data_IF_123278751952
#
_entry.id   IF_123278751952
#
_cell.length_a   1.000
_cell.length_b   1.000
_cell.length_c   1.000
_cell.angle_alpha   90.00
_cell.angle_beta   90.00
_cell.angle_gamma   90.00
#
_symmetry.space_group_name_H-M   'P 1'
#
loop_
_entity.id
_entity.type
_entity.pdbx_description
1 polymer ?
#
# COMPACT_ATOMS: atom_id res chain seq x y z
N UNK A 1 -8.60 -30.01 9.61
CA UNK A 1 -9.82 -29.61 11.07
C UNK A 1 -10.20 -27.82 11.04
N UNK A 2 -11.56 -27.67 10.94
CA UNK A 2 -12.18 -26.31 10.97
C UNK A 2 -11.91 -25.46 11.96
N UNK A 3 -11.76 -24.80 12.02
CA UNK A 3 -11.28 -23.90 13.13
C UNK A 3 -13.03 -23.68 13.34
N UNK A 4 -13.27 -23.11 14.45
CA UNK A 4 -14.83 -22.56 14.91
C UNK A 4 -14.82 -21.07 14.03
N UNK A 5 -16.05 -20.66 13.13
CA UNK A 5 -15.66 -19.37 12.56
C UNK A 5 -15.62 -18.15 13.26
N UNK A 6 -16.71 -18.43 14.90
CA UNK A 6 -16.09 -17.24 15.57
C UNK A 6 -14.83 -16.86 16.19
N UNK A 7 -13.90 -18.09 16.19
CA UNK A 7 -12.42 -17.39 16.77
C UNK A 7 -11.79 -16.74 15.25
N UNK A 8 -11.88 -16.76 14.27
CA UNK A 8 -11.97 -16.22 12.72
C UNK A 8 -12.50 -14.78 12.98
N UNK A 9 -13.61 -14.79 13.02
CA UNK A 9 -14.04 -12.90 12.91
C UNK A 9 -13.60 -12.25 13.97
N UNK A 10 -13.24 -13.00 15.55
CA UNK A 10 -12.70 -12.29 16.48
C UNK A 10 -11.24 -11.94 16.40
N UNK A 11 -10.62 -12.65 15.75
CA UNK A 11 -8.89 -12.40 15.27
C UNK A 11 -9.42 -11.27 14.64
N UNK A 12 -9.89 -10.88 13.13
CA UNK A 12 -9.90 -9.89 12.17
C UNK A 12 -10.50 -8.50 13.25
N UNK A 13 -11.81 -8.85 13.40
CA UNK A 13 -11.66 -7.34 14.71
C UNK A 13 -10.61 -7.01 15.42
N UNK A 14 -9.81 -7.57 16.30
CA UNK A 14 -8.46 -7.64 16.44
C UNK A 14 -7.33 -6.87 15.83
N UNK A 15 -6.92 -7.36 14.89
CA UNK A 15 -6.20 -7.14 13.75
C UNK A 15 -6.52 -5.58 13.21
N UNK A 16 -8.23 -5.63 13.03
CA UNK A 16 -8.43 -4.13 12.64
C UNK A 16 -8.76 -2.91 13.44
N UNK A 17 -8.70 -3.12 14.77
CA UNK A 17 -8.58 -2.38 16.02
C UNK A 17 -7.36 -2.14 16.23
N UNK A 18 -6.33 -2.92 16.42
CA UNK A 18 -4.50 -2.69 16.25
C UNK A 18 -4.19 -2.14 15.10
N UNK A 19 -4.89 -1.95 13.96
CA UNK A 19 -4.66 -1.17 12.76
C UNK A 19 -5.16 0.52 12.65
N UNK A 20 -6.28 0.53 13.27
CA UNK A 20 -6.61 2.07 13.85
C UNK A 20 -5.87 2.08 14.84
N UNK A 21 -5.57 1.62 15.87
CA UNK A 21 -5.11 2.10 16.93
C UNK A 21 -3.56 2.39 16.04
N UNK A 22 -2.83 1.55 15.79
CA UNK A 22 -1.63 2.14 14.87
C UNK A 22 -1.23 2.88 14.62
N UNK A 23 -2.61 3.18 13.53
CA UNK A 23 -2.29 4.04 11.78
C UNK A 23 -2.96 5.48 11.92
N UNK A 24 -3.82 5.40 12.73
CA UNK A 24 -4.64 6.77 12.83
C UNK A 24 -4.86 7.18 14.26
N UNK A 25 -5.17 6.35 15.36
CA UNK A 25 -5.30 6.61 16.82
C UNK A 25 -3.65 7.43 17.44
N UNK A 26 -2.53 6.76 17.27
CA UNK A 26 -1.43 7.05 17.67
C UNK A 26 -1.12 8.06 17.11
N UNK A 27 -0.78 8.16 15.82
CA UNK A 27 -0.05 9.86 15.65
C UNK A 27 -0.96 10.93 15.67
N UNK A 28 -2.40 10.60 15.57
CA UNK A 28 -3.35 11.71 16.16
C UNK A 28 -3.50 12.15 17.72
N UNK A 29 -2.71 10.87 18.50
CA UNK A 29 -2.89 11.40 19.79
C UNK A 29 -1.40 12.08 19.99
N UNK A 30 0.14 11.41 19.67
CA UNK A 30 1.53 11.82 19.41
C UNK A 30 1.59 13.49 19.09
N UNK A 31 0.56 13.68 17.73
CA UNK A 31 0.25 15.03 17.49
C UNK A 31 -0.50 16.20 18.70
N UNK A 32 -1.24 15.79 18.95
CA UNK A 32 -1.70 16.68 19.88
C UNK A 32 -1.01 17.15 21.07
N UNK A 33 0.29 16.49 21.46
CA UNK A 33 1.02 17.55 21.97
C UNK A 33 1.76 18.80 21.96
N UNK A 34 1.70 18.40 20.23
CA UNK A 34 2.35 19.66 19.61
C UNK A 34 1.48 20.28 19.77
N UNK A 35 0.26 20.40 19.86
CA UNK A 35 -0.64 21.46 20.14
C UNK A 35 -0.39 22.36 21.33
N UNK A 36 0.01 21.39 22.19
CA UNK A 36 1.02 22.52 23.60
C UNK A 36 1.92 23.30 23.70
N UNK A 37 2.40 22.86 22.31
CA UNK A 37 3.46 23.78 22.09
C UNK A 37 3.44 24.99 20.51
N UNK A 38 2.43 24.77 20.07
CA UNK A 38 2.61 25.64 19.14
C UNK A 38 1.19 25.86 18.73
N UNK A 39 0.44 27.01 18.49
CA UNK A 39 -0.40 27.45 17.58
C UNK A 39 -1.36 27.45 16.38
N UNK A 40 0.29 27.30 15.58
CA UNK A 40 0.03 26.58 14.27
C UNK A 40 -0.35 25.60 13.75
N UNK A 41 -1.60 25.35 12.86
CA UNK A 41 -2.02 24.97 12.40
C UNK A 41 -1.20 24.15 11.46
N UNK A 42 -0.26 24.57 10.71
CA UNK A 42 0.45 24.01 9.90
C UNK A 42 1.73 23.28 10.43
N UNK A 43 1.87 23.88 11.43
CA UNK A 43 3.14 22.69 12.85
C UNK A 43 2.63 21.67 12.60
N UNK A 44 1.45 21.67 13.07
CA UNK A 44 0.71 20.33 13.93
C UNK A 44 0.17 19.47 13.11
N UNK A 45 0.00 19.71 11.57
CA UNK A 45 -0.37 18.89 10.47
C UNK A 45 0.53 18.74 9.67
N UNK A 46 1.73 19.32 9.78
CA UNK A 46 2.97 18.80 9.37
C UNK A 46 3.57 17.73 10.09
N UNK A 47 3.60 17.41 11.61
CA UNK A 47 4.18 16.90 12.88
C UNK A 47 3.49 15.81 12.57
N UNK A 48 2.14 15.58 12.29
CA UNK A 48 1.13 14.48 12.23
C UNK A 48 1.25 13.76 10.73
N UNK A 49 1.70 14.58 9.67
CA UNK A 49 1.91 13.72 8.62
C UNK A 49 3.48 12.85 8.51
N UNK A 50 4.39 13.90 9.27
CA UNK A 50 5.91 13.17 9.64
C UNK A 50 5.55 11.40 10.20
N UNK A 51 4.77 11.50 11.65
CA UNK A 51 4.64 10.78 12.30
C UNK A 51 4.05 9.95 11.87
N UNK A 52 2.89 9.91 10.92
CA UNK A 52 2.17 8.93 10.02
C UNK A 52 3.17 7.92 9.30
N UNK A 53 4.17 8.52 8.47
CA UNK A 53 4.57 8.38 7.74
C UNK A 53 5.53 7.49 8.49
N UNK A 54 6.29 7.98 8.98
CA UNK A 54 7.12 7.56 10.00
C UNK A 54 6.91 6.11 11.00
N UNK A 55 5.65 5.78 11.77
CA UNK A 55 4.88 4.92 11.99
C UNK A 55 4.90 3.80 10.92
N UNK A 56 4.16 3.97 9.89
CA UNK A 56 4.08 3.17 8.89
C UNK A 56 5.28 2.63 8.74
N UNK A 57 6.21 3.44 7.66
CA UNK A 57 7.59 2.75 7.70
C UNK A 57 8.35 2.17 8.72
N UNK A 58 8.41 2.82 9.60
CA UNK A 58 8.85 1.65 10.75
C UNK A 58 8.16 0.25 10.68
N UNK A 59 7.04 -0.08 11.24
CA UNK A 59 5.65 -0.94 11.10
C UNK A 59 6.50 -1.98 9.64
N UNK A 60 6.26 -0.94 8.74
CA UNK A 60 6.29 -2.26 7.23
C UNK A 60 8.42 -2.48 7.16
N UNK A 61 9.52 -1.75 8.03
CA UNK A 61 10.63 -2.26 8.13
C UNK A 61 10.69 -3.64 9.02
N UNK A 62 9.89 -3.38 10.51
CA UNK A 62 9.93 -4.27 11.46
C UNK A 62 9.42 -5.63 10.92
N UNK A 63 8.50 -5.79 10.39
CA UNK A 63 7.31 -7.31 9.44
C UNK A 63 8.13 -7.17 7.98
N UNK A 64 8.72 -6.92 7.09
CA UNK A 64 9.71 -7.12 6.41
C UNK A 64 10.78 -8.11 7.03
N UNK A 65 11.53 -8.26 8.19
CA UNK A 65 12.36 -8.69 8.98
C UNK A 65 12.09 -9.53 9.47
N UNK A 66 10.61 -10.16 9.56
CA UNK A 66 10.41 -11.32 10.02
C UNK A 66 10.04 -12.85 9.19
N UNK A 67 10.57 -13.73 9.31
CA UNK A 67 11.10 -14.80 8.16
C UNK A 67 9.99 -14.90 7.47
N UNK A 68 9.32 -15.58 8.32
CA UNK A 68 7.39 -15.59 7.41
C UNK A 68 7.06 -14.60 6.67
N UNK A 69 6.85 -13.45 6.85
CA UNK A 69 6.65 -12.29 5.96
C UNK A 69 7.50 -12.43 5.02
N UNK A 70 9.13 -12.23 5.34
CA UNK A 70 9.89 -12.10 4.14
C UNK A 70 10.10 -13.02 3.27
N UNK A 71 9.10 -14.50 3.36
CA UNK A 71 9.31 -15.42 2.50
C UNK A 71 7.89 -15.05 1.53
N UNK A 72 6.21 -14.21 2.10
CA UNK A 72 5.36 -13.78 1.71
C UNK A 72 5.91 -13.06 0.57
N UNK A 73 6.63 -11.84 0.91
CA UNK A 73 7.12 -10.79 0.44
C UNK A 73 8.52 -11.02 -0.98
N UNK A 74 8.63 -12.99 -0.92
CA UNK A 74 9.54 -12.99 -2.13
C UNK A 74 8.72 -13.63 -2.96
N UNK A 75 7.34 -14.21 -3.01
CA UNK A 75 6.43 -14.93 -3.31
C UNK A 75 5.86 -13.54 -4.12
N UNK A 76 5.34 -12.61 -3.50
CA UNK A 76 4.97 -10.98 -3.98
C UNK A 76 6.41 -10.77 -5.34
N UNK A 77 7.49 -10.66 -5.04
CA UNK A 77 8.43 -10.62 -6.14
C UNK A 77 8.88 -11.60 -7.26
N UNK A 78 8.35 -12.97 -6.88
CA UNK A 78 8.35 -14.21 -7.90
C UNK A 78 6.37 -13.66 -8.90
N UNK A 79 5.45 -13.27 -8.54
CA UNK A 79 4.36 -12.51 -8.78
C UNK A 79 4.62 -11.42 -9.95
N UNK A 80 5.13 -9.84 -9.08
CA UNK A 80 5.88 -8.98 -10.27
C UNK A 80 6.38 -9.65 -11.22
N UNK A 81 7.50 -10.71 -11.16
CA UNK A 81 8.42 -10.72 -12.35
C UNK A 81 7.82 -12.20 -13.29
N UNK A 82 7.07 -12.94 -13.04
CA UNK A 82 5.53 -13.39 -13.93
C UNK A 82 5.00 -12.37 -14.66
N UNK A 83 4.49 -11.31 -13.81
CA UNK A 83 3.01 -10.21 -14.70
C UNK A 83 4.32 -9.82 -15.77
N UNK A 84 5.53 -9.22 -15.36
CA UNK A 84 6.34 -8.84 -16.54
C UNK A 84 7.13 -9.71 -17.49
N UNK A 85 7.12 -11.33 -17.37
CA UNK A 85 7.35 -11.82 -18.24
C UNK A 85 6.57 -11.90 -19.28
N UNK A 86 5.34 -12.34 -18.90
CA UNK A 86 3.85 -12.29 -19.70
C UNK A 86 3.42 -11.03 -20.15
N UNK A 87 3.41 -9.73 -19.79
CA UNK A 87 3.22 -8.41 -20.68
C UNK A 87 4.03 -8.32 -21.25
N UNK A 88 5.57 -8.80 -21.34
CA UNK A 88 6.51 -8.41 -22.83
C UNK A 88 6.22 -10.47 -24.23
N UNK A 89 5.41 -10.40 -23.32
CA UNK A 89 4.86 -11.68 -24.33
C UNK A 89 6.10 -12.76 -24.28
N UNK A 90 7.07 -13.02 -23.16
CA UNK A 90 7.40 -14.19 -22.85
C UNK A 90 6.80 -15.21 -23.03
N UNK A 91 8.01 -16.21 -22.97
CA UNK A 91 7.65 -17.56 -22.71
C UNK A 91 7.36 -17.54 -21.33
N UNK A 92 6.32 -18.36 -20.66
CA UNK A 92 6.68 -18.60 -19.24
C UNK A 92 7.34 -19.86 -18.64
N UNK A 93 8.45 -19.50 -18.71
CA UNK A 93 9.74 -20.26 -18.20
C UNK A 93 10.15 -19.75 -17.01
N UNK A 94 11.18 -20.56 -15.60
CA UNK A 94 11.49 -20.10 -15.03
C UNK A 94 12.71 -19.27 -15.26
N UNK A 95 13.70 -19.51 -16.52
CA UNK A 95 14.65 -19.05 -16.48
C UNK A 95 14.70 -17.15 -17.35
N UNK A 96 13.51 -17.11 -18.16
CA UNK A 96 12.92 -15.90 -18.09
C UNK A 96 11.98 -15.11 -17.15
N UNK A 97 11.34 -15.18 -17.02
CA UNK A 97 11.45 -15.15 -15.32
C UNK A 97 11.62 -14.43 -13.90
N UNK A 98 12.92 -15.45 -14.34
CA UNK A 98 14.15 -15.03 -13.06
C UNK A 98 14.82 -13.75 -13.67
N UNK A 99 14.91 -13.45 -15.09
CA UNK A 99 15.88 -12.33 -15.27
C UNK A 99 14.82 -10.94 -15.36
N UNK A 100 13.58 -10.67 -14.64
CA UNK A 100 12.46 -9.95 -14.59
C UNK A 100 12.71 -8.81 -13.82
N UNK A 101 12.54 -7.70 -13.66
CA UNK A 101 12.43 -7.15 -12.89
C UNK A 101 11.28 -7.35 -11.54
N UNK A 102 11.45 -7.18 -10.35
CA UNK A 102 10.93 -7.47 -9.24
C UNK A 102 9.71 -6.12 -8.34
N UNK A 103 10.01 -4.91 -8.88
CA UNK A 103 9.12 -4.19 -8.62
C UNK A 103 8.42 -3.38 -9.67
N UNK A 104 6.90 -3.53 -10.22
CA UNK A 104 5.88 -3.34 -10.66
C UNK A 104 5.13 -1.93 -10.61
N UNK A 105 5.05 -1.14 -11.10
CA UNK A 105 3.96 -0.05 -11.12
C UNK A 105 2.85 0.17 -10.84
N UNK A 106 2.06 -1.13 -10.94
CA UNK A 106 0.84 -1.59 -10.73
C UNK A 106 0.56 -2.73 -9.58
N UNK A 107 1.24 -2.24 -8.54
CA UNK A 107 1.29 -3.14 -7.61
C UNK A 107 0.31 -2.74 -6.47
N UNK A 108 -0.01 -3.16 -5.76
CA UNK A 108 -1.14 -2.81 -4.76
C UNK A 108 -0.52 -2.56 -3.16
N UNK A 109 0.60 -2.71 -3.30
CA UNK A 109 1.60 -2.44 -1.80
C UNK A 109 1.79 -0.74 -2.03
N UNK A 110 2.23 -0.42 -3.39
CA UNK A 110 2.63 0.87 -3.53
C UNK A 110 1.52 1.58 -3.32
N UNK A 111 -0.20 1.28 -3.46
CA UNK A 111 -1.26 2.05 -2.89
C UNK A 111 -1.41 2.34 -1.82
N UNK A 112 -0.63 1.48 -0.59
CA UNK A 112 -0.82 2.03 0.63
C UNK A 112 -0.12 3.07 0.97
N UNK A 113 1.21 3.61 0.74
CA UNK A 113 1.84 4.59 0.50
C UNK A 113 1.02 5.91 0.14
N UNK A 114 1.26 6.19 -1.22
CA UNK A 114 -0.38 6.97 -1.50
C UNK A 114 -1.22 7.14 -0.87
N UNK A 115 -1.95 6.15 0.01
CA UNK A 115 -2.53 6.39 0.49
C UNK A 115 -2.59 7.56 1.88
N UNK A 116 -2.02 7.36 2.09
CA UNK A 116 -0.68 8.12 3.19
C UNK A 116 -0.99 9.37 3.03
N UNK A 117 -0.54 9.53 1.82
CA UNK A 117 0.00 10.70 0.90
C UNK A 117 -1.37 11.74 0.74
N UNK A 118 -2.22 11.16 0.39
CA UNK A 118 -3.55 11.51 -0.10
C UNK A 118 -4.57 11.62 0.92
N UNK A 119 -3.95 10.87 1.93
CA UNK A 119 -4.65 11.30 3.36
C UNK A 119 -4.38 12.58 4.26
N UNK A 120 -2.94 12.47 4.24
CA UNK A 120 -2.49 13.73 4.53
C UNK A 120 -2.96 14.93 3.95
N UNK A 121 -2.55 14.92 2.88
CA UNK A 121 -3.21 15.65 2.04
C UNK A 121 -4.75 16.65 2.01
N UNK A 122 -5.60 15.67 2.15
CA UNK A 122 -7.14 15.57 2.16
C UNK A 122 -7.15 15.87 3.77
N UNK A 123 -6.83 15.53 4.89
CA UNK A 123 -7.10 15.95 6.25
C UNK A 123 -6.29 17.24 6.38
N UNK A 124 -5.22 17.65 5.46
CA UNK A 124 -4.53 19.01 5.73
C UNK A 124 -5.73 20.42 5.53
N UNK A 125 -6.10 19.62 4.42
CA UNK A 125 -7.09 21.16 3.70
C UNK A 125 -8.28 21.03 4.48
N UNK A 126 -8.51 19.90 4.49
CA UNK A 126 -10.15 20.00 5.70
C UNK A 126 -9.83 20.03 6.75
N UNK A 127 -9.16 20.50 7.74
CA UNK A 127 -8.57 20.86 8.70
C UNK A 127 -8.16 22.46 9.01
N UNK A 128 -7.70 22.74 7.72
CA UNK A 128 -7.25 24.22 7.48
C UNK A 128 -8.37 24.80 7.60
N UNK A 129 -9.45 24.64 6.75
CA UNK A 129 -11.16 25.17 6.24
C UNK A 129 -11.53 25.16 7.54
N UNK A 130 -12.14 23.50 8.44
CA UNK A 130 -12.77 23.62 9.19
C UNK A 130 -11.64 23.25 10.70
N UNK A 131 -11.35 23.74 11.44
CA UNK A 131 -10.51 23.99 12.62
C UNK A 131 -11.28 23.06 13.40
N UNK A 132 -10.68 21.80 13.70
CA UNK A 132 -11.11 21.03 14.86
C UNK A 132 -10.35 20.78 16.06
N UNK A 133 -10.35 21.25 17.26
CA UNK A 133 -9.62 21.22 18.20
C UNK A 133 -9.91 19.82 19.12
N UNK A 134 -11.04 19.34 19.26
CA UNK A 134 -11.21 17.86 19.98
C UNK A 134 -10.62 16.65 19.17
N UNK A 135 -9.74 15.99 20.11
CA UNK A 135 -8.80 14.53 19.25
C UNK A 135 -10.11 14.10 18.63
N UNK A 136 -11.05 13.73 20.24
CA UNK A 136 -12.14 12.54 19.54
C UNK A 136 -12.46 13.06 18.10
N UNK A 137 -13.50 14.42 18.09
CA UNK A 137 -13.92 14.92 16.79
C UNK A 137 -12.94 14.85 15.64
N UNK A 138 -11.96 14.83 15.68
CA UNK A 138 -11.12 14.93 14.82
C UNK A 138 -10.87 13.79 14.15
N UNK A 139 -10.90 12.66 14.78
CA UNK A 139 -10.79 11.12 14.84
C UNK A 139 -11.78 10.37 13.99
N UNK A 140 -12.70 10.96 14.05
CA UNK A 140 -14.20 10.97 13.42
C UNK A 140 -13.94 11.32 11.92
N UNK A 141 -13.81 12.65 12.16
CA UNK A 141 -13.79 13.24 10.59
C UNK A 141 -12.66 12.70 10.00
N UNK A 142 -12.00 12.32 10.28
CA UNK A 142 -10.46 11.64 9.35
C UNK A 142 -11.06 9.94 9.54
N UNK A 143 -11.78 9.40 9.69
CA UNK A 143 -12.57 7.91 9.24
C UNK A 143 -13.40 8.02 9.11
N UNK A 144 -14.54 9.72 8.98
CA UNK A 144 -15.48 9.54 7.65
C UNK A 144 -15.19 9.78 6.36
N UNK A 145 -13.85 10.64 6.40
CA UNK A 145 -12.77 10.93 5.51
C UNK A 145 -12.31 9.68 4.27
N UNK A 146 -12.05 8.09 5.02
CA UNK A 146 -11.78 7.63 4.62
C UNK A 146 -12.04 6.94 2.95
N UNK A 147 -13.20 7.01 3.07
CA UNK A 147 -13.85 6.25 1.86
C UNK A 147 -13.95 7.46 0.72
N UNK A 148 -13.45 8.49 0.90
CA UNK A 148 -12.89 10.09 -0.34
C UNK A 148 -11.36 9.31 -0.23
N UNK A 149 -10.72 9.55 0.68
CA UNK A 149 -9.05 9.29 0.31
C UNK A 149 -8.79 8.23 -0.39
N UNK A 150 -9.55 6.99 -0.06
CA UNK A 150 -9.66 5.62 -0.89
C UNK A 150 -9.82 5.55 -2.45
N UNK A 151 -10.88 6.37 -2.66
CA UNK A 151 -11.81 6.83 -3.67
C UNK A 151 -10.60 7.64 -5.01
N UNK A 152 -10.01 8.83 -4.03
CA UNK A 152 -8.82 9.62 -4.82
C UNK A 152 -7.72 8.82 -5.19
N UNK A 153 -7.10 7.98 -4.17
CA UNK A 153 -6.16 7.29 -4.47
C UNK A 153 -6.43 6.37 -5.55
N UNK A 154 -7.36 5.22 -5.46
CA UNK A 154 -7.76 4.42 -6.70
C UNK A 154 -7.65 5.50 -7.98
N UNK A 155 -8.14 6.05 -8.61
CA UNK A 155 -8.12 6.99 -9.58
C UNK A 155 -6.54 7.07 -9.75
N UNK A 156 -6.06 7.81 -8.86
CA UNK A 156 -4.42 7.84 -9.01
C UNK A 156 -3.90 7.23 -9.42
N UNK A 157 -3.93 5.49 -8.66
CA UNK A 157 -2.95 4.90 -8.81
C UNK A 157 -3.75 4.40 -10.62
N UNK A 158 -4.97 4.13 -10.93
CA UNK A 158 -5.33 3.39 -12.29
C UNK A 158 -5.20 4.32 -13.48
N UNK A 159 -4.61 5.90 -13.23
CA UNK A 159 -4.53 6.88 -13.86
C UNK A 159 -2.97 6.65 -14.49
N UNK A 160 -1.84 6.64 -13.43
CA UNK A 160 -0.40 6.54 -12.83
C UNK A 160 -0.21 4.94 -13.19
N UNK A 161 -0.64 3.97 -13.48
CA UNK A 161 -0.48 2.75 -13.93
C UNK A 161 -1.08 2.45 -15.08
N UNK A 162 -2.00 2.99 -16.06
CA UNK A 162 -2.49 3.21 -17.08
C UNK A 162 -1.66 4.44 -18.01
N UNK A 163 -0.49 4.69 -17.56
CA UNK A 163 0.00 5.88 -18.44
C UNK A 163 1.69 5.86 -18.29
N UNK A 164 2.30 5.76 -19.35
CA UNK A 164 3.66 5.48 -19.29
C UNK A 164 4.24 6.69 -20.25
N UNK A 165 4.29 7.79 -19.03
CA UNK A 165 5.00 9.18 -19.13
C UNK A 165 5.89 9.78 -18.22
N UNK A 166 7.01 10.75 -18.62
CA UNK A 166 7.84 10.92 -17.43
C UNK A 166 7.08 11.85 -15.96
N UNK A 167 5.85 12.25 -16.46
CA UNK A 167 5.21 12.35 -14.99
C UNK A 167 4.70 11.44 -14.36
N UNK A 168 3.65 10.61 -14.80
CA UNK A 168 3.35 9.60 -14.11
C UNK A 168 4.47 8.47 -13.49
N UNK A 169 5.49 8.16 -14.64
CA UNK A 169 6.96 7.59 -13.76
C UNK A 169 7.95 8.30 -12.72
N UNK A 170 7.51 9.34 -12.51
CA UNK A 170 7.97 10.52 -11.35
C UNK A 170 6.88 10.11 -9.84
N UNK A 171 5.66 10.09 -10.63
CA UNK A 171 4.82 10.10 -9.24
C UNK A 171 4.47 8.32 -9.03
N UNK A 172 5.21 7.76 -9.52
CA UNK A 172 5.19 5.92 -9.62
C UNK A 172 6.39 5.34 -8.58
N UNK A 173 7.43 6.44 -8.07
CA UNK A 173 8.50 6.36 -7.90
C UNK A 173 8.31 6.23 -6.21
N UNK A 174 7.88 6.74 -5.22
CA UNK A 174 7.53 6.76 -4.32
C UNK A 174 6.77 5.19 -3.70
N UNK A 175 5.79 4.82 -4.75
CA UNK A 175 5.17 3.43 -4.46
C UNK A 175 6.15 2.56 -4.78
N UNK A 176 6.98 2.06 -5.70
CA UNK A 176 8.12 1.87 -6.14
C UNK A 176 8.84 1.45 -5.37
N UNK A 177 9.43 2.65 -4.96
CA UNK A 177 10.70 2.91 -3.51
C UNK A 177 9.90 2.08 -2.43
N UNK A 178 9.00 1.81 -2.16
CA UNK A 178 7.89 1.47 -0.82
C UNK A 178 8.60 -0.33 -1.14
N UNK A 179 8.06 -0.54 -2.68
CA UNK A 179 8.47 -2.50 -2.96
C UNK A 179 9.59 -2.71 -2.27
N UNK A 180 11.12 -1.99 -2.03
CA UNK A 180 11.95 -2.43 -1.44
C UNK A 180 11.79 -3.23 0.02
N UNK A 181 10.92 -2.93 0.27
CA UNK A 181 10.52 -3.58 2.26
C UNK A 181 9.35 -4.64 1.71
N UNK A 182 9.17 -4.73 0.47
CA UNK A 182 7.43 -5.66 0.61
C UNK A 182 7.93 -6.52 -0.87
N UNK A 183 8.98 -6.80 -1.64
CA UNK A 183 9.46 -7.91 -2.30
C UNK A 183 10.59 -7.78 -2.41
N UNK A 184 10.73 -9.12 -2.62
CA UNK A 184 11.96 -9.90 -2.15
C UNK A 184 12.49 -10.67 -3.48
N UNK A 185 13.72 -11.27 -3.80
CA UNK A 185 14.01 -11.94 -4.72
C UNK A 185 14.11 -13.51 -4.62
N UNK A 186 12.53 -13.95 -5.21
CA UNK A 186 12.16 -15.49 -5.19
C UNK A 186 13.15 -15.77 -5.65
N UNK A 187 13.03 -17.45 -5.21
CA UNK A 187 14.07 -18.61 -5.46
C UNK A 187 12.93 -19.48 -6.71
N UNK A 188 13.31 -20.45 -7.14
CA UNK A 188 13.05 -20.81 -8.50
C UNK A 188 11.34 -21.40 -8.21
N UNK A 189 11.44 -22.33 -7.17
CA UNK A 189 10.59 -23.33 -6.47
C UNK A 189 9.04 -21.72 -6.58
N UNK A 190 9.14 -20.68 -5.49
CA UNK A 190 8.31 -19.26 -5.78
C UNK A 190 7.81 -19.24 -7.12
N UNK A 191 8.92 -19.18 -8.13
CA UNK A 191 8.56 -18.47 -9.48
C UNK A 191 7.68 -19.70 -10.26
N UNK A 192 7.67 -21.27 -10.06
CA UNK A 192 7.11 -22.25 -10.63
C UNK A 192 5.58 -22.22 -10.23
N UNK A 193 5.53 -21.93 -8.91
CA UNK A 193 3.84 -21.20 -8.27
C UNK A 193 3.57 -20.30 -8.95
N UNK A 194 4.28 -18.91 -8.89
CA UNK A 194 3.41 -18.38 -9.35
C UNK A 194 3.61 -18.09 -11.11
N UNK A 195 4.21 -19.13 -11.84
CA UNK A 195 3.54 -19.34 -13.51
C UNK A 195 2.70 -20.16 -13.33
N UNK A 196 2.50 -21.06 -12.58
CA UNK A 196 1.27 -21.82 -12.64
C UNK A 196 -0.57 -21.09 -11.75
N UNK A 197 0.12 -20.23 -10.79
CA UNK A 197 -1.02 -19.32 -10.43
C UNK A 197 -1.44 -18.39 -11.78
N UNK A 198 -0.39 -17.84 -12.35
CA UNK A 198 -0.62 -16.54 -13.43
C UNK A 198 -1.41 -17.76 -14.45
N UNK A 199 -0.91 -18.47 -15.37
CA UNK A 199 -1.72 -19.31 -16.39
C UNK A 199 -3.34 -20.23 -15.91
N UNK A 200 -3.31 -20.04 -14.59
CA UNK A 200 -5.17 -20.47 -14.30
C UNK A 200 -5.85 -19.10 -14.67
N UNK A 201 -5.32 -18.02 -14.50
CA UNK A 201 -6.29 -16.67 -14.55
C UNK A 201 -6.01 -16.26 -16.35
N UNK A 202 -5.55 -16.33 -16.61
CA UNK A 202 -5.04 -15.80 -18.08
C UNK A 202 -6.01 -16.25 -18.86
N UNK A 203 -7.03 -14.94 -19.76
CA UNK A 203 -8.32 -15.16 -20.30
C UNK A 203 -8.14 -16.00 -21.88
N UNK A 204 -8.55 -16.62 -21.68
CA UNK A 204 -8.40 -17.48 -23.39
C UNK A 204 -8.60 -16.29 -24.66
N UNK A 205 -9.21 -15.12 -24.40
CA UNK A 205 -9.22 -14.29 -25.36
C UNK A 205 -8.40 -13.18 -25.42
N UNK A 206 -7.11 -13.16 -26.15
CA UNK A 206 -6.12 -12.37 -26.17
C UNK A 206 -6.54 -10.83 -25.98
N UNK A 207 -6.23 -10.17 -25.21
CA UNK A 207 -6.35 -8.72 -25.08
C UNK A 207 -7.22 -8.28 -24.12
N UNK A 208 -7.88 -9.74 -23.37
CA UNK A 208 -9.42 -9.21 -22.59
C UNK A 208 -8.64 -8.32 -21.18
N UNK A 209 -7.31 -8.70 -20.64
CA UNK A 209 -6.73 -8.31 -19.59
C UNK A 209 -5.76 -6.86 -19.96
N UNK A 210 -6.17 -6.35 -21.20
CA UNK A 210 -5.23 -5.11 -21.24
C UNK A 210 -5.70 -4.10 -20.75
N UNK A 211 -4.45 -3.35 -19.97
CA UNK A 211 -4.99 -2.25 -18.78
C UNK A 211 -5.29 -1.20 -19.76
N UNK A 212 -6.11 0.08 -19.61
CA UNK A 212 -6.58 0.88 -20.39
C UNK A 212 -7.20 1.18 -21.24
N UNK A 213 -7.99 -0.04 -21.58
CA UNK A 213 -8.92 -0.08 -22.78
C UNK A 213 -10.63 0.03 -22.44
#
# INVERSE_FOLDING_TARGET
RDQPRSRGLGDVYKRQAFSIGLFMLLPTFLSSFVALATDSVLVRNLVDAVLRIAIFMTYMIAVSRMKDIRRVFSYHGAEHKTIFCYEKGLELTVENVRVQPKHHPRCGTSFMLVVIIVAILVNTVVFALFPVENVFLRILVQLALLPLVVGITYEFNRYVGGHDNPVTNFLAKPGLWMQNFTTFEPDDSMIEVAITALKLVIPEEKGKDAWGK
#
